data_IF_664780948428
#
_entry.id   IF_664780948428
#
_cell.length_a   1.000
_cell.length_b   1.000
_cell.length_c   1.000
_cell.angle_alpha   90.00
_cell.angle_beta   90.00
_cell.angle_gamma   90.00
#
_symmetry.space_group_name_H-M   'P 1'
#
loop_
_entity.id
_entity.type
_entity.pdbx_description
1 polymer ?
#
# COMPACT_ATOMS: atom_id res chain seq x y z
N UNK A 1 -34.68 22.59 61.88
CA UNK A 1 -36.60 22.39 61.81
C UNK A 1 -37.31 23.80 61.84
N UNK A 2 -37.58 24.13 61.06
CA UNK A 2 -38.49 25.37 61.53
C UNK A 2 -37.40 26.87 61.59
N UNK A 3 -38.34 27.90 60.72
CA UNK A 3 -39.10 27.95 59.80
C UNK A 3 -38.88 29.50 59.34
N UNK A 4 -38.51 30.29 58.33
CA UNK A 4 -39.20 31.71 58.35
C UNK A 4 -39.15 31.88 56.73
N UNK A 5 -40.19 32.60 56.49
CA UNK A 5 -40.53 33.51 55.30
C UNK A 5 -41.07 34.55 55.71
N UNK A 6 -40.64 35.71 54.69
CA UNK A 6 -40.77 37.29 55.19
C UNK A 6 -41.70 37.70 54.47
N UNK A 7 -42.36 39.02 55.46
CA UNK A 7 -42.67 40.18 55.38
C UNK A 7 -42.06 41.45 55.87
N UNK A 8 -42.18 42.67 55.42
CA UNK A 8 -43.09 43.49 54.65
C UNK A 8 -42.51 44.68 54.44
N UNK A 9 -42.13 45.65 53.21
CA UNK A 9 -41.56 46.83 53.13
C UNK A 9 -42.53 48.03 54.37
N UNK A 10 -41.50 48.88 54.50
CA UNK A 10 -42.25 50.33 54.30
C UNK A 10 -40.89 51.16 54.67
N UNK A 11 -41.46 52.16 53.13
CA UNK A 11 -40.90 53.58 52.64
C UNK A 11 -41.35 54.24 54.22
N UNK A 12 -40.71 55.84 54.79
CA UNK A 12 -40.93 56.99 53.71
C UNK A 12 -39.64 57.91 54.04
N UNK A 13 -39.26 58.59 52.53
CA UNK A 13 -39.38 60.22 52.36
C UNK A 13 -38.90 61.05 53.32
N UNK A 14 -37.61 61.70 53.21
CA UNK A 14 -37.77 63.13 52.14
C UNK A 14 -36.95 63.82 52.50
N UNK A 15 -36.69 65.04 51.21
CA UNK A 15 -36.20 66.52 51.36
C UNK A 15 -34.46 66.87 51.32
N UNK A 16 -33.88 67.10 49.96
CA UNK A 16 -34.81 68.12 49.52
C UNK A 16 -33.22 69.74 48.67
N UNK A 17 -33.27 69.90 47.52
CA UNK A 17 -32.84 71.06 47.17
C UNK A 17 -31.66 71.29 46.63
N UNK A 18 -31.20 71.10 45.54
CA UNK A 18 -30.43 72.72 44.12
C UNK A 18 -29.62 73.18 44.38
N UNK A 19 -28.58 73.71 43.60
CA UNK A 19 -28.82 74.33 42.34
C UNK A 19 -27.48 74.15 41.30
N UNK A 20 -27.95 74.48 40.10
CA UNK A 20 -27.28 74.44 38.74
C UNK A 20 -25.78 74.96 38.55
N UNK A 21 -24.98 74.82 38.27
CA UNK A 21 -23.92 75.26 36.65
C UNK A 21 -23.34 74.23 35.36
N UNK A 22 -24.16 74.82 34.45
CA UNK A 22 -23.36 74.81 32.80
C UNK A 22 -22.12 74.38 32.67
N UNK A 23 -22.43 73.82 31.01
CA UNK A 23 -21.11 73.67 30.27
C UNK A 23 -20.37 72.58 30.21
N UNK A 24 -20.49 71.39 29.00
CA UNK A 24 -19.37 70.61 28.78
C UNK A 24 -17.79 70.93 28.47
N UNK A 25 -17.07 69.45 28.32
CA UNK A 25 -17.73 68.49 26.95
C UNK A 25 -17.20 67.11 28.09
N UNK A 26 -17.54 65.85 27.38
CA UNK A 26 -17.45 64.77 27.55
C UNK A 26 -16.00 64.50 27.26
N UNK A 27 -14.76 63.98 28.34
CA UNK A 27 -13.92 62.96 28.36
C UNK A 27 -14.21 61.74 28.78
N UNK A 28 -13.34 61.04 27.69
CA UNK A 28 -13.61 59.53 27.88
C UNK A 28 -14.18 58.85 28.92
N UNK A 29 -15.05 57.61 28.65
CA UNK A 29 -14.69 56.70 30.24
C UNK A 29 -14.01 55.29 29.33
N UNK A 30 -13.31 54.65 30.44
CA UNK A 30 -12.36 53.85 30.57
C UNK A 30 -13.58 52.32 29.90
N UNK A 31 -12.74 51.51 29.18
CA UNK A 31 -12.28 49.92 29.47
C UNK A 31 -14.25 49.45 29.61
N UNK A 32 -14.28 49.08 28.00
CA UNK A 32 -14.77 47.69 27.88
C UNK A 32 -12.77 46.46 27.62
N UNK A 33 -12.97 45.37 28.18
CA UNK A 33 -11.41 44.52 27.89
C UNK A 33 -12.05 44.39 26.16
N UNK A 34 -11.13 44.44 25.04
CA UNK A 34 -10.94 43.86 24.27
C UNK A 34 -10.71 42.55 24.25
N UNK A 35 -12.37 41.50 24.07
CA UNK A 35 -11.74 40.55 23.68
C UNK A 35 -10.48 39.87 22.84
N UNK A 36 -9.68 39.59 23.40
CA UNK A 36 -8.73 38.81 23.10
C UNK A 36 -9.21 37.75 22.35
N UNK A 37 -8.77 38.03 21.19
CA UNK A 37 -9.07 36.29 19.98
C UNK A 37 -8.65 35.07 20.81
N UNK A 38 -9.49 34.18 20.92
CA UNK A 38 -9.17 33.00 21.18
C UNK A 38 -8.39 32.22 20.19
N UNK A 39 -7.73 31.39 20.65
CA UNK A 39 -6.39 30.91 20.06
C UNK A 39 -7.01 30.54 18.32
N UNK A 40 -6.44 31.10 17.27
CA UNK A 40 -6.70 31.09 15.87
C UNK A 40 -6.94 29.51 16.18
N UNK A 41 -7.76 28.39 15.83
CA UNK A 41 -7.88 27.13 15.87
C UNK A 41 -6.99 26.93 14.05
N UNK A 42 -5.84 26.35 13.91
CA UNK A 42 -5.53 26.64 12.69
C UNK A 42 -5.83 25.37 11.98
N UNK A 43 -6.87 25.86 11.20
CA UNK A 43 -7.48 25.58 10.29
C UNK A 43 -6.72 24.40 9.23
N UNK A 44 -6.21 22.84 9.72
CA UNK A 44 -5.92 22.14 8.61
C UNK A 44 -6.18 21.39 7.51
N UNK A 45 -5.84 22.34 6.12
CA UNK A 45 -6.45 21.87 4.97
C UNK A 45 -5.78 21.09 3.63
N UNK A 46 -6.21 20.30 2.91
CA UNK A 46 -5.10 19.17 2.56
C UNK A 46 -4.64 20.40 1.48
N UNK A 47 -3.73 19.89 0.97
CA UNK A 47 -3.07 21.19 -0.45
C UNK A 47 -3.48 20.19 -1.62
N UNK A 48 -3.92 19.05 -2.05
CA UNK A 48 -5.20 18.92 -3.15
C UNK A 48 -6.30 19.13 -2.97
N UNK A 49 -7.37 18.98 -2.13
CA UNK A 49 -8.47 18.34 -1.64
C UNK A 49 -8.93 20.12 -0.82
N UNK A 50 -8.55 21.18 -1.59
CA UNK A 50 -9.09 22.04 -1.02
C UNK A 50 -10.23 22.88 -1.76
N UNK A 51 -10.71 24.14 -0.96
CA UNK A 51 -12.18 25.07 -1.13
C UNK A 51 -11.85 25.56 -2.89
N UNK A 52 -10.78 25.54 -3.51
CA UNK A 52 -10.85 25.93 -4.82
C UNK A 52 -10.50 24.61 -5.94
N UNK A 53 -10.70 23.81 -5.29
CA UNK A 53 -10.82 22.83 -6.36
C UNK A 53 -11.31 22.59 -6.90
N UNK A 54 -10.41 22.72 -8.64
CA UNK A 54 -11.18 22.51 -10.15
C UNK A 54 -11.17 21.57 -10.47
N UNK A 55 -12.34 20.29 -10.82
CA UNK A 55 -12.21 18.86 -11.47
C UNK A 55 -13.09 19.38 -12.59
N UNK A 56 -13.56 20.10 -13.03
CA UNK A 56 -14.29 20.04 -14.37
C UNK A 56 -16.06 20.14 -13.80
N UNK A 57 -15.88 20.14 -12.64
CA UNK A 57 -17.89 19.75 -12.22
C UNK A 57 -18.05 21.07 -11.50
N UNK A 58 -17.71 22.26 -11.28
CA UNK A 58 -17.69 23.37 -10.09
C UNK A 58 -16.58 23.33 -9.32
N UNK A 59 -16.95 23.90 -8.17
CA UNK A 59 -16.69 24.47 -6.73
C UNK A 59 -16.84 23.24 -5.89
N UNK A 60 -16.12 22.54 -5.04
CA UNK A 60 -16.35 21.47 -4.12
C UNK A 60 -17.90 21.71 -3.60
N UNK A 61 -18.60 21.40 -3.53
CA UNK A 61 -19.69 20.89 -2.72
C UNK A 61 -20.19 19.81 -1.38
N UNK A 62 -18.76 19.65 -1.14
CA UNK A 62 -18.83 18.73 0.05
C UNK A 62 -17.26 19.03 1.29
N UNK A 63 -17.09 19.28 2.40
CA UNK A 63 -16.16 19.38 2.95
C UNK A 63 -16.57 17.78 3.78
N UNK A 64 -15.43 17.06 4.18
CA UNK A 64 -14.65 16.03 4.81
C UNK A 64 -13.90 16.68 6.05
N UNK A 65 -14.52 16.39 7.36
CA UNK A 65 -13.31 16.30 8.49
C UNK A 65 -12.88 15.52 8.96
N UNK A 66 -11.54 14.91 8.99
CA UNK A 66 -10.74 13.57 9.50
C UNK A 66 -10.22 13.50 10.84
N UNK A 67 -10.32 12.21 10.94
CA UNK A 67 -10.28 12.41 12.78
C UNK A 67 -9.39 13.08 13.42
N UNK A 68 -8.13 13.24 12.45
CA UNK A 68 -6.96 14.62 12.76
C UNK A 68 -7.11 15.73 12.52
N UNK A 69 -8.59 15.89 12.46
CA UNK A 69 -8.91 17.91 11.94
C UNK A 69 -8.35 18.17 10.82
N UNK A 70 -7.82 17.49 9.85
CA UNK A 70 -7.67 17.68 8.44
C UNK A 70 -9.13 17.76 7.66
N UNK A 71 -8.51 19.24 6.96
CA UNK A 71 -10.47 19.32 6.29
C UNK A 71 -10.48 18.91 4.88
N UNK A 72 -10.71 18.52 4.10
CA UNK A 72 -10.76 17.83 2.84
C UNK A 72 -12.08 18.33 1.87
N UNK A 73 -11.76 19.48 0.84
CA UNK A 73 -13.30 19.60 -0.02
C UNK A 73 -12.87 18.25 -1.61
N UNK A 74 -14.44 18.26 -1.73
CA UNK A 74 -14.28 17.32 -2.81
C UNK A 74 -15.72 17.67 -3.56
N UNK A 75 -16.23 16.66 -4.46
CA UNK A 75 -17.48 16.76 -5.34
C UNK A 75 -18.53 15.38 -4.99
N UNK A 76 -19.65 15.78 -4.35
CA UNK A 76 -20.92 14.49 -4.47
C UNK A 76 -20.58 13.62 -5.23
N UNK A 77 -20.87 14.22 -6.73
CA UNK A 77 -21.34 13.29 -7.79
C UNK A 77 -19.77 12.62 -7.71
N UNK A 78 -18.63 12.82 -7.66
CA UNK A 78 -17.60 11.90 -7.98
C UNK A 78 -17.59 10.79 -6.92
N UNK A 79 -18.11 10.99 -5.37
CA UNK A 79 -17.94 9.70 -4.55
C UNK A 79 -19.40 9.22 -4.96
N UNK A 80 -19.76 9.80 -5.39
CA UNK A 80 -21.36 8.79 -5.52
C UNK A 80 -20.97 7.92 -6.64
N UNK A 81 -20.67 8.39 -7.63
CA UNK A 81 -20.50 7.60 -8.83
C UNK A 81 -19.18 6.12 -8.22
N UNK A 82 -18.50 6.03 -7.39
CA UNK A 82 -17.65 4.97 -6.49
C UNK A 82 -18.18 4.00 -5.61
N UNK A 83 -19.45 4.93 -4.95
CA UNK A 83 -19.90 4.27 -3.77
C UNK A 83 -21.20 3.97 -3.94
N UNK A 84 -21.40 2.71 -3.77
CA UNK A 84 -22.54 2.03 -3.46
C UNK A 84 -23.84 2.22 -2.54
N UNK A 85 -23.35 2.42 -1.73
CA UNK A 85 -23.88 2.68 0.06
C UNK A 85 -23.77 4.08 0.26
N UNK A 86 -24.10 5.24 -0.76
CA UNK A 86 -23.82 6.60 0.12
C UNK A 86 -22.56 7.04 0.55
N UNK A 87 -21.94 6.35 0.18
CA UNK A 87 -20.14 6.08 0.80
C UNK A 87 -20.61 6.30 2.83
N UNK A 88 -21.54 5.07 3.20
CA UNK A 88 -21.40 4.97 4.36
C UNK A 88 -22.91 5.50 4.84
N UNK A 89 -23.98 5.70 4.34
CA UNK A 89 -24.98 6.97 4.51
C UNK A 89 -24.90 8.16 4.99
N UNK A 90 -23.36 8.49 4.12
CA UNK A 90 -23.04 10.43 5.09
C UNK A 90 -23.13 11.30 3.91
N UNK A 91 -24.05 10.47 2.64
CA UNK A 91 -24.70 11.67 2.08
C UNK A 91 -26.22 10.71 1.24
N UNK A 92 -26.32 12.41 1.92
CA UNK A 92 -27.85 12.36 1.54
C UNK A 92 -28.42 11.68 0.05
N UNK A 93 -29.48 11.21 -0.01
CA UNK A 93 -29.68 10.69 -1.15
C UNK A 93 -30.34 11.70 -2.54
N UNK A 94 -30.80 12.95 -1.64
CA UNK A 94 -30.87 13.95 -2.64
C UNK A 94 -30.82 15.21 -1.79
N UNK A 95 -29.24 15.23 -2.18
CA UNK A 95 -28.79 16.38 -2.11
C UNK A 95 -28.80 17.48 -3.24
N UNK A 96 -29.70 18.37 -2.86
CA UNK A 96 -30.05 19.28 -4.13
C UNK A 96 -28.80 20.91 -3.66
N UNK A 97 -27.72 20.73 -3.80
CA UNK A 97 -26.74 21.97 -3.70
C UNK A 97 -27.41 23.05 -4.98
N UNK A 98 -27.64 24.27 -3.83
CA UNK A 98 -28.05 25.36 -5.14
C UNK A 98 -26.69 26.24 -5.01
N UNK A 99 -26.29 26.68 -6.53
CA UNK A 99 -25.02 27.60 -6.51
C UNK A 99 -25.05 29.07 -5.51
N UNK A 100 -24.17 28.95 -4.52
CA UNK A 100 -23.73 29.62 -3.89
C UNK A 100 -23.93 29.23 -1.97
N UNK A 101 -24.49 27.90 -1.84
CA UNK A 101 -24.61 27.44 -0.74
C UNK A 101 -23.05 27.05 -0.06
N UNK A 102 -23.01 26.73 1.37
CA UNK A 102 -22.02 26.12 1.87
C UNK A 102 -21.83 24.88 1.86
N UNK A 103 -20.69 24.70 1.65
CA UNK A 103 -20.28 23.23 1.49
C UNK A 103 -20.75 22.15 2.65
N UNK A 104 -21.91 20.88 1.80
CA UNK A 104 -22.20 20.14 2.90
C UNK A 104 -20.93 19.41 4.03
N UNK A 105 -21.12 19.26 5.23
CA UNK A 105 -19.78 19.36 6.04
C UNK A 105 -20.41 17.82 6.93
N UNK A 106 -19.12 16.77 6.95
CA UNK A 106 -19.19 15.47 7.37
C UNK A 106 -17.96 15.11 7.89
N UNK A 107 -18.30 14.48 9.03
CA UNK A 107 -17.15 13.95 9.63
C UNK A 107 -16.56 12.51 9.57
N UNK A 108 -14.86 12.04 9.40
CA UNK A 108 -14.71 10.50 9.06
C UNK A 108 -14.23 10.28 9.81
N UNK A 109 -14.28 8.60 10.02
CA UNK A 109 -13.23 8.42 11.06
C UNK A 109 -12.14 7.88 10.72
N UNK A 110 -11.64 8.18 9.90
CA UNK A 110 -10.20 7.67 9.21
C UNK A 110 -9.38 9.10 9.69
N UNK A 111 -8.27 8.73 10.15
CA UNK A 111 -6.99 10.04 9.85
C UNK A 111 -6.69 10.07 8.09
N UNK A 112 -6.24 11.68 8.47
CA UNK A 112 -5.72 12.12 6.94
C UNK A 112 -5.05 11.31 6.03
N UNK A 113 -4.10 10.49 6.23
CA UNK A 113 -3.46 9.58 5.37
C UNK A 113 -4.24 9.35 4.84
N UNK A 114 -4.88 8.24 5.00
CA UNK A 114 -5.99 7.31 4.68
C UNK A 114 -6.91 7.83 3.80
N UNK A 115 -7.66 9.23 4.60
CA UNK A 115 -8.77 9.77 3.69
C UNK A 115 -8.28 10.11 2.44
N UNK A 116 -6.80 10.59 2.80
CA UNK A 116 -6.35 11.44 1.54
C UNK A 116 -6.21 9.93 0.16
N UNK A 117 -5.76 8.90 0.12
CA UNK A 117 -5.98 7.85 -0.70
C UNK A 117 -7.12 7.53 -0.80
N UNK A 118 -8.27 7.47 -0.20
CA UNK A 118 -9.05 7.26 -0.70
C UNK A 118 -10.05 8.22 -1.75
N UNK A 119 -9.57 9.68 -1.57
CA UNK A 119 -10.51 10.83 -2.62
C UNK A 119 -9.19 10.55 -3.60
N UNK A 120 -8.22 9.79 -3.59
CA UNK A 120 -7.02 10.30 -5.01
C UNK A 120 -7.78 8.84 -5.70
N UNK A 121 -8.17 7.72 -5.23
CA UNK A 121 -9.36 6.86 -5.55
C UNK A 121 -10.61 7.21 -6.18
N UNK A 122 -11.27 8.14 -5.55
CA UNK A 122 -12.50 8.35 -6.04
C UNK A 122 -11.89 9.02 -7.48
N UNK A 123 -11.49 10.03 -7.61
CA UNK A 123 -11.01 10.99 -8.32
C UNK A 123 -9.94 10.18 -9.86
N UNK A 124 -9.75 9.36 -9.54
CA UNK A 124 -8.56 8.49 -10.12
C UNK A 124 -7.06 8.97 -10.73
N UNK A 125 -6.72 10.13 -9.24
CA UNK A 125 -5.46 10.48 -9.57
C UNK A 125 -3.99 9.79 -8.45
N UNK A 126 -3.40 9.88 -9.04
CA UNK A 126 -1.98 9.30 -8.54
C UNK A 126 -1.84 9.86 -6.99
N UNK A 127 -1.49 9.39 -5.60
CA UNK A 127 -1.05 9.40 -4.47
C UNK A 127 0.25 9.82 -4.53
N UNK A 128 1.05 9.05 -5.36
CA UNK A 128 2.37 9.13 -5.07
C UNK A 128 3.45 10.13 -4.74
N UNK A 129 3.17 11.14 -4.78
CA UNK A 129 4.02 12.44 -4.34
C UNK A 129 3.66 12.37 -2.69
N UNK A 130 2.24 11.64 -1.70
CA UNK A 130 2.42 11.55 -0.49
C UNK A 130 3.24 10.38 0.48
N UNK A 131 3.78 10.83 1.77
CA UNK A 131 4.48 9.43 1.96
C UNK A 131 3.39 8.59 2.62
N UNK A 132 2.76 7.84 1.99
CA UNK A 132 1.70 6.94 2.65
C UNK A 132 2.64 5.50 3.23
N UNK A 133 2.26 5.45 4.35
CA UNK A 133 2.53 3.96 5.20
C UNK A 133 1.91 3.00 4.71
N UNK A 134 2.53 1.74 5.02
CA UNK A 134 1.93 -0.03 4.55
C UNK A 134 0.63 0.24 5.36
N UNK A 135 0.57 0.59 6.85
CA UNK A 135 -0.44 1.01 7.46
C UNK A 135 -1.72 1.95 7.27
N UNK A 136 -1.19 2.66 6.69
CA UNK A 136 -2.31 3.69 5.96
C UNK A 136 -3.08 2.76 4.62
N UNK A 137 -2.36 2.31 3.67
CA UNK A 137 -2.72 0.98 2.52
C UNK A 137 -3.48 0.43 3.34
N UNK A 138 -3.20 -1.04 3.89
CA UNK A 138 -4.24 -1.51 4.68
C UNK A 138 -5.58 -0.75 5.59
N UNK A 139 -5.62 0.01 5.94
CA UNK A 139 -6.73 0.73 6.42
C UNK A 139 -7.17 1.34 5.14
N UNK A 140 -6.93 1.86 4.73
CA UNK A 140 -7.55 2.62 2.75
C UNK A 140 -8.43 0.95 2.85
N UNK A 141 -7.41 -0.34 2.64
CA UNK A 141 -8.35 -1.16 1.62
C UNK A 141 -9.25 -1.92 2.57
N UNK A 142 -9.61 -1.63 4.00
CA UNK A 142 -10.81 -1.84 5.01
C UNK A 142 -11.74 -1.05 4.67
N UNK A 143 -11.24 0.36 4.78
CA UNK A 143 -12.60 1.81 4.66
C UNK A 143 -13.20 1.21 3.17
N UNK A 144 -12.27 1.20 2.64
CA UNK A 144 -13.31 0.77 1.27
C UNK A 144 -14.52 0.27 1.12
N UNK A 145 -14.27 -0.65 1.51
CA UNK A 145 -15.97 -2.00 1.88
C UNK A 145 -16.67 -1.09 2.85
N UNK A 146 -16.52 -0.17 3.89
CA UNK A 146 -17.18 0.44 4.73
C UNK A 146 -17.84 1.84 4.23
N UNK A 147 -17.27 2.22 3.09
CA UNK A 147 -17.79 2.88 2.18
C UNK A 147 -18.18 2.57 0.61
N UNK A 148 -18.39 1.47 0.67
CA UNK A 148 -19.42 0.82 -0.44
C UNK A 148 -18.86 0.71 -1.76
N UNK A 149 -17.22 1.12 -1.30
CA UNK A 149 -16.38 0.98 -2.66
C UNK A 149 -16.29 -0.49 -2.99
N UNK A 150 -15.52 -0.60 -4.55
CA UNK A 150 -15.35 -2.41 -4.55
C UNK A 150 -14.22 -2.22 -4.63
N UNK A 151 -13.34 -2.94 -3.72
CA UNK A 151 -12.29 -3.02 -3.86
C UNK A 151 -11.22 -3.72 -4.92
N UNK A 152 -11.66 -4.39 -5.09
CA UNK A 152 -11.28 -5.31 -6.45
C UNK A 152 -11.22 -4.20 -7.54
N UNK A 153 -12.33 -3.51 -7.84
CA UNK A 153 -12.64 -2.47 -8.91
C UNK A 153 -11.01 -1.45 -7.97
N UNK A 154 -11.10 -1.03 -7.41
CA UNK A 154 -10.28 0.17 -7.01
C UNK A 154 -8.52 -0.41 -6.99
N UNK A 155 -8.49 -1.43 -6.68
CA UNK A 155 -7.31 -2.39 -7.07
C UNK A 155 -6.50 -3.63 -8.40
N UNK A 156 -7.91 -2.74 -9.24
CA UNK A 156 -7.23 -3.35 -10.70
C UNK A 156 -6.31 -2.81 -11.27
N UNK A 157 -5.67 -3.26 -12.17
CA UNK A 157 -4.34 -3.29 -12.84
C UNK A 157 -4.53 -1.29 -13.18
N UNK A 158 -3.33 -1.04 -12.91
CA UNK A 158 -2.85 0.36 -13.29
C UNK A 158 -3.89 1.76 -13.07
N UNK A 159 -4.99 0.78 -11.53
CA UNK A 159 -5.44 2.22 -10.45
C UNK A 159 -4.20 2.34 -9.99
N UNK A 160 -4.39 3.95 -9.21
CA UNK A 160 -3.90 4.35 -8.20
C UNK A 160 -3.27 3.75 -6.88
N UNK A 161 -4.13 2.94 -6.57
CA UNK A 161 -3.71 2.26 -4.92
C UNK A 161 -3.33 0.75 -5.60
N UNK A 162 -3.07 0.35 -6.59
CA UNK A 162 -2.40 -0.71 -7.05
C UNK A 162 -0.91 -0.53 -7.39
N UNK A 163 -1.29 0.48 -7.69
CA UNK A 163 0.49 1.24 -8.28
C UNK A 163 0.78 1.25 -6.82
N UNK A 164 0.58 1.79 -6.18
CA UNK A 164 0.82 2.93 -4.80
C UNK A 164 1.54 1.17 -4.14
N UNK A 165 0.53 0.24 -4.01
CA UNK A 165 0.85 -1.72 -3.46
C UNK A 165 2.02 -2.30 -3.70
N UNK A 166 2.03 -2.15 -5.26
CA UNK A 166 3.61 -2.14 -6.01
C UNK A 166 4.65 -1.66 -5.69
N UNK A 167 4.84 -0.42 -5.21
CA UNK A 167 5.61 0.33 -5.15
C UNK A 167 6.27 -0.37 -3.07
N UNK A 168 5.26 -0.40 -2.86
CA UNK A 168 5.69 -1.29 -1.26
C UNK A 168 5.78 -2.30 -1.55
N UNK A 169 4.91 -2.91 -2.51
CA UNK A 169 5.92 -4.68 -2.55
C UNK A 169 7.75 -4.65 -3.08
N UNK A 170 7.98 -3.74 -3.73
CA UNK A 170 9.84 -3.75 -3.67
C UNK A 170 10.44 -3.57 -2.60
N UNK A 171 9.80 -3.20 -1.28
CA UNK A 171 10.83 -3.06 0.07
C UNK A 171 10.29 -4.27 1.11
N UNK A 172 8.83 -4.44 1.24
CA UNK A 172 8.37 -5.01 2.30
C UNK A 172 7.20 -6.22 1.24
N UNK A 173 7.54 -6.80 0.50
CA UNK A 173 7.13 -8.03 -0.32
C UNK A 173 6.12 -9.13 0.51
N UNK A 174 6.87 -9.58 1.98
CA UNK A 174 6.07 -10.44 2.59
C UNK A 174 4.79 -9.76 3.29
N UNK A 175 4.62 -8.81 3.29
CA UNK A 175 4.10 -7.64 4.23
C UNK A 175 2.41 -7.58 3.60
N UNK A 176 3.20 -7.16 2.08
CA UNK A 176 1.96 -6.64 0.77
C UNK A 176 1.60 -8.51 0.41
N UNK A 177 2.02 -9.29 0.62
CA UNK A 177 1.58 -10.44 0.32
C UNK A 177 0.40 -10.75 1.01
N UNK A 178 0.74 -10.81 2.75
CA UNK A 178 -0.05 -11.23 3.27
C UNK A 178 -1.53 -10.05 3.39
N UNK A 179 -1.01 -9.19 3.35
CA UNK A 179 -2.09 -7.86 3.02
C UNK A 179 -2.96 -8.22 2.02
N UNK A 180 -2.63 -9.03 1.08
CA UNK A 180 -3.17 -9.00 -0.31
C UNK A 180 -4.32 -10.58 0.33
N UNK A 181 -3.76 -11.23 0.79
CA UNK A 181 -4.12 -12.67 1.26
C UNK A 181 -4.95 -12.40 2.33
N UNK A 182 -4.92 -11.84 3.19
CA UNK A 182 -6.08 -10.63 4.40
C UNK A 182 -7.61 -10.59 3.65
N UNK A 183 -7.19 -9.65 2.24
CA UNK A 183 -8.38 -9.43 2.05
C UNK A 183 -8.85 -9.90 0.38
N UNK A 184 -8.38 -11.27 0.15
CA UNK A 184 -8.78 -12.02 -1.01
C UNK A 184 -8.27 -11.37 -1.87
N UNK A 185 -7.19 -10.67 -2.34
CA UNK A 185 -6.74 -9.87 -3.68
C UNK A 185 -5.83 -10.93 -4.43
N UNK A 186 -5.95 -12.07 -5.46
CA UNK A 186 -5.50 -13.07 -5.59
C UNK A 186 -4.33 -12.32 -6.62
N UNK A 187 -5.14 -11.21 -7.48
CA UNK A 187 -4.22 -11.12 -8.43
C UNK A 187 -2.85 -9.81 -7.72
N UNK A 188 -2.92 -9.27 -6.55
CA UNK A 188 -2.00 -9.21 -6.24
C UNK A 188 -0.62 -9.88 -5.69
N UNK A 189 -1.39 -10.65 -4.93
CA UNK A 189 -0.55 -11.86 -4.11
C UNK A 189 -0.06 -12.96 -4.75
N UNK A 190 -0.41 -13.15 -6.56
CA UNK A 190 0.53 -13.88 -7.43
C UNK A 190 1.50 -12.56 -7.84
N UNK A 191 1.52 -11.42 -7.94
CA UNK A 191 2.25 -10.46 -8.92
C UNK A 191 3.15 -10.18 -7.69
N UNK A 192 3.68 -10.48 -6.22
CA UNK A 192 4.02 -9.95 -5.51
C UNK A 192 5.11 -11.67 -5.01
N UNK A 193 4.59 -12.29 -5.25
CA UNK A 193 4.97 -13.88 -4.82
C UNK A 193 6.40 -14.35 -5.76
N UNK A 194 6.40 -13.27 -6.88
CA UNK A 194 7.70 -13.61 -7.51
C UNK A 194 8.95 -12.86 -6.98
N UNK A 195 8.49 -12.33 -5.89
CA UNK A 195 9.60 -11.56 -4.89
C UNK A 195 10.00 -12.21 -4.01
N UNK A 196 8.84 -13.36 -3.33
CA UNK A 196 9.14 -14.10 -2.76
C UNK A 196 9.68 -15.68 -2.67
N UNK A 197 9.87 -15.78 -3.84
CA UNK A 197 11.00 -16.73 -4.18
C UNK A 197 11.93 -17.55 -3.37
N UNK A 198 12.51 -17.07 -2.79
CA UNK A 198 13.73 -16.88 -1.84
C UNK A 198 14.02 -16.37 -0.55
N UNK A 199 12.27 -16.08 -0.54
CA UNK A 199 12.11 -15.83 1.21
C UNK A 199 12.15 -16.77 2.35
N UNK A 200 12.78 -16.49 3.13
CA UNK A 200 13.37 -17.94 3.76
C UNK A 200 11.86 -18.00 5.17
N UNK A 201 10.86 -19.13 4.79
CA UNK A 201 9.69 -19.67 5.42
C UNK A 201 9.98 -19.53 6.82
N UNK A 202 11.19 -19.83 7.75
CA UNK A 202 11.12 -19.55 8.78
C UNK A 202 11.56 -18.04 9.74
N UNK A 203 11.53 -16.97 8.57
CA UNK A 203 11.29 -15.67 9.24
C UNK A 203 10.52 -15.08 9.10
N UNK A 204 9.22 -15.86 8.89
CA UNK A 204 7.79 -15.33 8.88
C UNK A 204 7.27 -15.16 10.24
N UNK A 205 7.03 -14.31 10.64
CA UNK A 205 6.64 -14.13 11.89
C UNK A 205 4.78 -14.16 12.04
N UNK A 206 4.47 -14.71 13.27
CA UNK A 206 3.44 -15.47 14.08
C UNK A 206 1.99 -14.76 13.19
N UNK A 207 2.31 -13.18 13.45
CA UNK A 207 1.30 -11.98 13.13
C UNK A 207 1.52 -12.00 11.85
N UNK A 208 2.01 -12.05 11.10
CA UNK A 208 2.08 -12.54 9.47
C UNK A 208 1.46 -13.63 9.17
N UNK A 209 1.91 -14.68 9.71
CA UNK A 209 1.36 -16.25 9.37
C UNK A 209 -0.51 -15.97 9.51
N UNK A 210 -0.73 -15.19 10.67
CA UNK A 210 -2.13 -15.39 11.04
C UNK A 210 -3.15 -14.06 9.61
N UNK A 211 -2.54 -13.27 9.89
CA UNK A 211 -2.89 -11.91 8.32
C UNK A 211 -3.03 -12.96 6.95
N UNK A 212 -2.04 -13.91 6.93
CA UNK A 212 -1.76 -14.68 5.23
C UNK A 212 -2.70 -15.90 5.35
N UNK A 213 -2.66 -16.30 6.22
CA UNK A 213 -3.61 -17.94 6.68
C UNK A 213 -3.08 -18.69 5.88
N UNK A 214 -3.41 -20.19 6.08
CA UNK A 214 -2.79 -21.21 6.04
C UNK A 214 -2.74 -21.59 4.24
N UNK A 215 -3.75 -20.82 3.80
CA UNK A 215 -4.17 -21.44 2.07
C UNK A 215 -2.67 -20.59 1.13
N UNK A 216 -2.95 -19.18 1.63
CA UNK A 216 -1.26 -18.47 1.11
C UNK A 216 -0.54 -18.96 1.22
N UNK A 217 0.37 -19.29 2.73
CA UNK A 217 1.69 -19.84 3.33
C UNK A 217 1.88 -21.42 2.46
N UNK A 218 0.68 -22.29 2.12
CA UNK A 218 0.89 -23.34 1.27
C UNK A 218 1.14 -22.90 0.11
N UNK A 219 1.01 -22.04 -0.61
CA UNK A 219 1.09 -21.68 -2.08
C UNK A 219 2.16 -21.22 -1.96
N UNK A 220 2.77 -20.40 -1.13
CA UNK A 220 4.13 -19.60 -1.61
C UNK A 220 5.46 -21.09 -0.87
N UNK A 221 4.58 -21.99 -0.06
CA UNK A 221 5.36 -23.39 0.15
C UNK A 221 5.74 -24.50 -1.10
N UNK A 222 4.31 -24.02 -2.11
CA UNK A 222 4.60 -25.28 -2.99
C UNK A 222 5.10 -24.63 -4.31
N UNK A 223 5.25 -22.95 -4.41
CA UNK A 223 5.73 -22.37 -5.23
C UNK A 223 7.43 -22.32 -5.20
N UNK A 224 8.03 -22.58 -3.73
CA UNK A 224 9.11 -22.80 -3.45
C UNK A 224 9.44 -24.13 -3.87
N UNK A 225 8.89 -25.48 -3.38
CA UNK A 225 9.25 -26.65 -3.61
C UNK A 225 9.56 -26.89 -5.06
N UNK A 226 8.25 -26.18 -5.86
CA UNK A 226 8.25 -26.84 -7.25
C UNK A 226 9.13 -26.42 -8.12
N UNK A 227 9.75 -24.86 -7.51
CA UNK A 227 10.74 -24.31 -8.76
C UNK A 227 12.22 -25.17 -8.07
N UNK A 228 12.36 -25.53 -6.48
CA UNK A 228 13.32 -26.37 -6.11
C UNK A 228 13.35 -27.44 -7.10
N UNK A 229 12.26 -28.49 -6.62
CA UNK A 229 11.86 -29.49 -8.34
C UNK A 229 12.63 -29.77 -9.84
N UNK A 230 12.32 -28.36 -10.54
CA UNK A 230 12.65 -28.29 -11.44
C UNK A 230 14.42 -27.34 -11.13
N UNK A 231 14.62 -27.23 -10.61
CA UNK A 231 15.91 -26.47 -10.46
C UNK A 231 17.03 -28.50 -10.40
N UNK A 232 16.64 -29.21 -9.48
CA UNK A 232 17.11 -30.25 -9.32
C UNK A 232 17.26 -31.38 -10.46
N UNK A 233 15.87 -31.25 -11.48
CA UNK A 233 15.57 -32.12 -12.65
C UNK A 233 16.86 -31.60 -13.49
N UNK A 234 16.76 -30.17 -13.61
CA UNK A 234 17.38 -29.71 -14.71
C UNK A 234 19.22 -29.84 -14.44
N UNK A 235 19.37 -29.47 -13.03
CA UNK A 235 20.62 -30.40 -12.59
C UNK A 235 20.96 -31.62 -12.92
N UNK A 236 20.39 -32.78 -12.30
CA UNK A 236 20.42 -34.06 -12.34
C UNK A 236 20.57 -34.23 -13.94
N UNK A 237 20.24 -34.42 -14.85
CA UNK A 237 19.98 -34.61 -16.63
C UNK A 237 21.55 -33.55 -17.26
N UNK A 238 22.55 -34.98 -16.69
CA UNK A 238 23.80 -34.27 -17.65
C UNK A 238 23.60 -34.36 -19.24
N UNK A 239 24.54 -33.52 -19.46
CA UNK A 239 24.64 -33.47 -21.36
C UNK A 239 24.90 -34.42 -22.13
N UNK A 240 24.56 -35.03 -23.17
CA UNK A 240 24.41 -36.06 -23.89
C UNK A 240 25.74 -36.46 -24.22
N UNK A 241 26.44 -37.33 -24.82
CA UNK A 241 27.20 -37.41 -25.12
C UNK A 241 27.67 -37.48 -27.04
N UNK A 242 28.24 -38.10 -27.04
CA UNK A 242 28.74 -37.82 -29.08
C UNK A 242 28.96 -39.17 -29.10
N UNK A 243 28.74 -39.64 -30.70
CA UNK A 243 29.58 -40.66 -31.06
C UNK A 243 31.31 -40.61 -30.92
N UNK A 244 32.00 -42.24 -30.55
CA UNK A 244 33.01 -41.95 -30.79
C UNK A 244 33.56 -41.56 -32.15
N UNK A 245 34.81 -40.87 -31.65
CA UNK A 245 35.90 -40.00 -32.83
C UNK A 245 37.13 -41.03 -32.46
N UNK A 246 37.82 -40.40 -33.38
CA UNK A 246 39.36 -40.72 -33.18
C UNK A 246 40.44 -40.29 -32.53
N UNK A 247 39.83 -38.86 -31.75
CA UNK A 247 40.75 -38.46 -30.82
C UNK A 247 39.62 -38.48 -29.31
N UNK A 248 38.44 -38.72 -29.52
CA UNK A 248 37.63 -38.92 -27.94
C UNK A 248 36.62 -40.09 -27.96
N UNK A 249 36.91 -41.14 -27.10
CA UNK A 249 36.21 -42.11 -26.51
C UNK A 249 35.90 -41.83 -25.34
N UNK A 250 35.65 -43.16 -25.43
CA UNK A 250 34.91 -43.48 -23.10
C UNK A 250 35.74 -42.76 -22.58
N UNK A 251 36.87 -43.00 -22.23
CA UNK A 251 37.62 -41.91 -20.99
C UNK A 251 37.76 -40.61 -21.14
N UNK A 252 37.57 -39.88 -22.59
CA UNK A 252 37.03 -38.30 -21.93
C UNK A 252 35.79 -37.85 -21.67
N UNK A 253 34.54 -38.66 -22.14
CA UNK A 253 33.10 -38.83 -22.26
C UNK A 253 32.96 -39.49 -20.46
N UNK A 254 34.03 -39.82 -19.86
CA UNK A 254 33.93 -39.84 -18.53
C UNK A 254 34.29 -38.85 -17.80
N UNK A 255 35.23 -38.24 -18.62
CA UNK A 255 35.86 -36.85 -17.91
C UNK A 255 34.75 -35.68 -17.73
N UNK A 256 34.42 -35.29 -19.07
CA UNK A 256 32.32 -35.19 -18.97
C UNK A 256 31.56 -34.94 -18.07
N UNK A 257 31.14 -36.18 -17.58
CA UNK A 257 30.62 -36.66 -17.35
C UNK A 257 31.20 -36.57 -15.31
N UNK A 258 32.27 -36.83 -15.16
CA UNK A 258 32.48 -36.54 -14.06
C UNK A 258 33.07 -35.45 -13.85
N UNK A 259 33.57 -34.35 -14.41
CA UNK A 259 33.28 -32.54 -14.36
C UNK A 259 31.88 -31.83 -13.83
N UNK A 260 30.71 -32.60 -14.84
CA UNK A 260 29.54 -32.39 -14.61
C UNK A 260 28.86 -32.58 -13.75
N UNK A 261 29.35 -33.68 -12.69
CA UNK A 261 28.93 -34.17 -11.29
C UNK A 261 29.36 -33.54 -10.19
N UNK A 262 30.78 -33.06 -10.76
CA UNK A 262 30.81 -31.99 -9.60
C UNK A 262 30.57 -30.57 -9.59
N UNK A 263 30.52 -29.85 -11.22
CA UNK A 263 29.52 -28.89 -11.17
C UNK A 263 28.25 -28.91 -10.35
N UNK A 264 27.20 -29.64 -10.73
CA UNK A 264 26.44 -29.84 -9.71
C UNK A 264 25.95 -30.18 -8.41
N UNK A 265 26.94 -31.10 -7.88
CA UNK A 265 27.45 -30.93 -6.85
C UNK A 265 27.59 -29.81 -5.43
N UNK A 266 28.55 -29.22 -6.54
CA UNK A 266 28.88 -27.80 -5.94
C UNK A 266 27.18 -26.84 -5.99
N UNK A 267 26.75 -26.78 -7.43
CA UNK A 267 25.60 -26.00 -7.56
C UNK A 267 24.57 -26.54 -6.00
N UNK A 268 24.46 -27.95 -5.87
CA UNK A 268 23.71 -28.60 -4.99
C UNK A 268 23.31 -27.67 -3.68
N UNK A 269 24.52 -27.21 -3.29
CA UNK A 269 25.34 -27.21 -1.81
C UNK A 269 24.76 -25.25 -1.76
N UNK A 270 24.71 -24.79 -2.66
CA UNK A 270 24.34 -23.13 -3.25
C UNK A 270 22.71 -22.78 -3.58
N UNK A 271 22.30 -24.58 -3.92
CA UNK A 271 20.84 -24.56 -4.56
C UNK A 271 19.81 -23.50 -3.24
N UNK A 272 19.24 -22.78 -4.28
CA UNK A 272 17.91 -21.91 -3.38
C UNK A 272 17.00 -21.41 -5.00
N UNK A 273 16.11 -21.23 -4.16
CA UNK A 273 14.38 -21.19 -5.54
C UNK A 273 15.28 -19.42 -6.01
N UNK A 274 16.09 -18.86 -5.74
CA UNK A 274 16.56 -17.40 -6.33
C UNK A 274 17.94 -17.50 -7.40
N UNK A 275 18.53 -19.02 -7.15
CA UNK A 275 19.62 -19.24 -7.40
C UNK A 275 19.91 -18.20 -8.88
N UNK A 276 20.82 -17.33 -9.02
CA UNK A 276 21.28 -16.85 -10.51
C UNK A 276 21.39 -17.42 -11.31
N UNK A 277 21.12 -17.11 -12.76
CA UNK A 277 22.11 -17.67 -14.24
C UNK A 277 23.04 -17.60 -14.03
N UNK A 278 23.82 -16.44 -13.62
CA UNK A 278 25.26 -16.39 -13.62
C UNK A 278 25.91 -17.40 -13.02
N UNK A 279 25.53 -17.66 -11.23
CA UNK A 279 26.03 -18.73 -10.83
C UNK A 279 25.62 -20.19 -11.41
N UNK A 280 24.31 -20.13 -11.52
CA UNK A 280 24.65 -21.68 -12.67
C UNK A 280 25.85 -21.46 -13.54
N UNK A 281 25.93 -20.41 -14.51
CA UNK A 281 26.77 -20.57 -15.99
C UNK A 281 28.26 -20.12 -15.16
N UNK A 282 28.60 -19.76 -14.31
CA UNK A 282 30.01 -19.71 -13.67
C UNK A 282 30.24 -21.12 -13.24
N UNK A 283 29.35 -21.95 -12.48
CA UNK A 283 30.03 -23.63 -12.07
C UNK A 283 30.53 -24.80 -13.29
N UNK A 284 29.10 -24.11 -14.48
CA UNK A 284 29.35 -25.18 -15.11
C UNK A 284 30.37 -24.85 -16.50
N UNK A 285 30.96 -23.36 -16.47
CA UNK A 285 32.05 -23.09 -17.34
C UNK A 285 33.53 -23.65 -16.62
N UNK A 286 33.42 -23.90 -15.06
CA UNK A 286 34.35 -24.53 -14.18
C UNK A 286 34.81 -25.97 -15.36
N UNK A 287 33.98 -26.36 -14.97
CA UNK A 287 33.76 -27.66 -15.54
C UNK A 287 34.08 -27.88 -17.10
N UNK A 288 34.23 -26.49 -18.12
CA UNK A 288 34.56 -26.75 -19.20
C UNK A 288 36.14 -27.06 -19.58
N UNK A 289 36.79 -26.44 -18.84
CA UNK A 289 38.36 -26.07 -18.09
C UNK A 289 39.07 -27.39 -18.43
N UNK A 290 38.39 -28.34 -17.94
CA UNK A 290 38.82 -29.62 -17.99
C UNK A 290 39.03 -30.60 -18.94
N UNK A 291 38.15 -30.43 -20.80
CA UNK A 291 37.85 -30.89 -21.32
C UNK A 291 38.63 -30.11 -22.65
N UNK A 292 39.06 -31.19 -22.60
CA UNK A 292 40.26 -31.07 -24.51
C UNK A 292 39.16 -31.37 -25.61
N UNK A 293 38.55 -31.90 -25.59
CA UNK A 293 37.44 -32.40 -26.57
C UNK A 293 36.43 -31.65 -26.97
N UNK A 294 36.69 -30.71 -28.30
CA UNK A 294 35.70 -29.83 -29.17
C UNK A 294 34.08 -30.31 -28.61
N UNK A 295 33.97 -31.45 -29.37
CA UNK A 295 32.44 -31.80 -29.09
C UNK A 295 31.96 -31.82 -27.84
N UNK A 296 32.69 -32.13 -26.86
CA UNK A 296 32.48 -32.51 -25.40
C UNK A 296 31.65 -30.92 -24.75
N UNK A 297 33.04 -30.22 -25.19
CA UNK A 297 32.40 -29.03 -24.94
C UNK A 297 31.13 -28.10 -25.57
N UNK A 298 30.98 -28.39 -26.70
CA UNK A 298 29.86 -27.78 -27.61
C UNK A 298 28.60 -28.38 -26.93
N UNK A 299 28.87 -30.09 -26.57
CA UNK A 299 27.76 -31.17 -25.70
C UNK A 299 27.17 -30.24 -24.44
N UNK A 300 28.74 -29.31 -23.36
CA UNK A 300 28.39 -29.12 -22.29
C UNK A 300 27.63 -27.34 -22.59
N UNK A 301 28.26 -26.89 -23.73
CA UNK A 301 27.10 -25.64 -23.88
C UNK A 301 25.84 -25.75 -24.08
N UNK A 302 25.92 -26.26 -25.12
CA UNK A 302 24.55 -26.46 -24.81
C UNK A 302 23.41 -27.06 -24.17
N UNK A 303 23.54 -27.64 -23.38
CA UNK A 303 23.26 -28.26 -21.79
C UNK A 303 22.97 -27.43 -20.45
N UNK A 304 24.19 -26.23 -20.97
CA UNK A 304 24.18 -25.45 -20.06
C UNK A 304 23.22 -24.29 -20.43
N UNK A 305 23.08 -23.91 -21.82
CA UNK A 305 22.20 -22.81 -22.39
C UNK A 305 20.76 -23.26 -22.17
N UNK A 306 20.36 -24.49 -22.44
CA UNK A 306 18.95 -25.16 -22.08
C UNK A 306 18.69 -25.08 -20.59
N UNK A 307 19.30 -25.38 -19.65
CA UNK A 307 19.43 -24.99 -18.19
C UNK A 307 19.00 -23.57 -17.81
N UNK A 308 19.83 -23.07 -18.30
CA UNK A 308 19.57 -21.19 -18.17
C UNK A 308 18.71 -20.72 -18.39
N UNK A 309 17.78 -21.10 -20.09
CA UNK A 309 16.84 -20.93 -20.59
C UNK A 309 15.35 -21.54 -19.60
N UNK A 310 15.55 -22.43 -19.26
CA UNK A 310 14.91 -23.58 -18.68
C UNK A 310 14.11 -23.10 -17.40
N UNK A 311 15.52 -22.62 -16.80
CA UNK A 311 15.83 -22.14 -15.22
C UNK A 311 14.59 -20.51 -15.36
N UNK A 312 15.22 -19.81 -16.37
CA UNK A 312 14.97 -18.29 -16.33
C UNK A 312 13.44 -18.06 -16.41
N UNK A 313 12.98 -19.08 -17.48
CA UNK A 313 11.69 -19.43 -17.69
C UNK A 313 10.80 -19.74 -16.72
N UNK A 314 11.30 -21.27 -15.86
CA UNK A 314 10.41 -21.22 -14.27
C UNK A 314 10.61 -19.81 -13.69
N UNK A 315 11.17 -19.51 -13.23
CA UNK A 315 11.16 -18.35 -12.73
C UNK A 315 10.43 -17.00 -13.22
N UNK A 316 9.77 -17.32 -14.24
CA UNK A 316 9.03 -16.35 -14.80
C UNK A 316 7.43 -16.78 -15.13
N UNK A 317 7.30 -18.26 -14.63
CA UNK A 317 6.17 -18.81 -14.77
C UNK A 317 5.45 -19.12 -13.16
N UNK A 318 4.65 -18.24 -13.15
CA UNK A 318 3.85 -18.53 -11.53
C UNK A 318 2.53 -18.60 -11.35
#
# INVERSE_FOLDING_TARGET
>A
MDHLDPNSHDSPAAYGFTVDNHLLPALPQETTPIAVPGPTEKISISTVFHPTLDAGTGPPDIKFIAADNVSFFAHIPHILNRSVNQFNDLIPTSYNAQEGDAPFVVAVPEPSPVFNIILHIIYGWSSAAFTHTLDDIAATVIALKTYGMSTSACLAQHTPLYTLMLAHASLRPLEIYALAAEHGLEHIAVVVSSQLVAYRLHEITDPLLVRMGARYLLRLAKLQATLMEKLRDLMLTPPEGHASTSTCGFAQQRILMGAWAIATASLSWKAKPDLSASVIQAAFNEAEGSLTCALCRDALRTRIRLILYRWTLALRTI
#
